data_IF_002173074812
#
_entry.id   IF_002173074812
#
_cell.length_a   1.000
_cell.length_b   1.000
_cell.length_c   1.000
_cell.angle_alpha   90.00
_cell.angle_beta   90.00
_cell.angle_gamma   90.00
#
_symmetry.space_group_name_H-M   'P 1'
#
loop_
_entity.id
_entity.type
_entity.pdbx_description
1 polymer ?
#
# COMPACT_ATOMS: atom_id res chain seq x y z
N UNK A 1 -43.25 -4.78 1.18
CA UNK A 1 -42.30 -4.09 1.33
C UNK A 1 -41.08 -4.54 0.46
N UNK A 2 -40.33 -4.08 -0.45
CA UNK A 2 -39.05 -4.90 -0.81
C UNK A 2 -38.11 -4.11 0.22
N UNK A 3 -36.86 -4.21 0.56
CA UNK A 3 -36.18 -3.52 1.43
C UNK A 3 -35.13 -2.95 0.35
N UNK A 4 -34.99 -1.62 0.37
CA UNK A 4 -34.09 -1.12 -0.67
C UNK A 4 -33.18 -0.21 0.59
N UNK A 5 -32.39 0.30 -0.08
CA UNK A 5 -30.98 0.76 0.41
C UNK A 5 -31.42 2.33 0.49
N UNK A 6 -31.19 3.22 1.26
CA UNK A 6 -31.56 4.63 1.27
C UNK A 6 -31.02 5.20 0.05
N UNK A 7 -31.10 5.82 -0.07
CA UNK A 7 -31.54 7.20 -1.03
C UNK A 7 -30.05 7.49 -1.33
N UNK A 8 -29.25 7.89 -2.07
CA UNK A 8 -27.58 8.36 -1.90
C UNK A 8 -26.70 7.47 -1.55
N UNK A 9 -26.87 6.14 -0.83
CA UNK A 9 -26.20 5.21 -0.30
C UNK A 9 -24.76 5.23 -1.02
N UNK A 10 -23.48 5.20 -0.67
CA UNK A 10 -22.51 5.35 -0.95
C UNK A 10 -21.64 3.80 -1.72
N UNK A 11 -22.27 3.72 -2.23
CA UNK A 11 -21.24 2.29 -3.03
C UNK A 11 -19.70 2.73 -3.71
N UNK A 12 -19.18 1.70 -3.59
CA UNK A 12 -17.73 2.18 -4.10
C UNK A 12 -16.86 0.90 -3.60
N UNK A 13 -15.83 1.21 -3.66
CA UNK A 13 -14.57 0.78 -3.58
C UNK A 13 -13.58 0.95 -2.51
N UNK A 14 -12.54 0.20 -1.83
CA UNK A 14 -11.37 0.58 -0.90
C UNK A 14 -10.31 -0.20 -1.12
N UNK A 15 -9.49 0.75 -0.80
CA UNK A 15 -7.89 0.09 -0.85
C UNK A 15 -6.49 0.44 -0.18
N UNK A 16 -5.40 0.37 -0.25
CA UNK A 16 -4.51 1.08 0.33
C UNK A 16 -3.03 1.46 -0.59
N UNK A 17 -2.38 2.38 -0.10
CA UNK A 17 -1.85 2.96 -0.73
C UNK A 17 -0.80 1.85 -1.25
N UNK A 18 0.22 1.13 -0.10
CA UNK A 18 1.22 0.36 0.20
C UNK A 18 0.83 -1.06 -0.53
N UNK A 19 -0.32 -1.22 -0.78
CA UNK A 19 -1.28 -2.25 -1.47
C UNK A 19 -1.05 -2.10 -2.94
N UNK A 20 -1.85 -0.95 -3.61
CA UNK A 20 -1.87 -0.62 -4.71
C UNK A 20 -1.07 0.04 -5.34
N UNK A 21 -0.69 1.25 -5.20
CA UNK A 21 0.56 2.71 -6.10
C UNK A 21 1.07 1.66 -6.31
N UNK A 22 2.21 1.04 -6.12
CA UNK A 22 3.66 1.28 -6.01
C UNK A 22 4.23 2.25 -6.42
N UNK A 23 5.55 2.07 -7.15
CA UNK A 23 6.35 3.59 -7.68
C UNK A 23 6.89 4.11 -6.09
N UNK A 24 7.36 2.98 -4.94
CA UNK A 24 7.31 3.22 -3.75
C UNK A 24 8.87 3.84 -3.90
N UNK A 25 9.74 4.53 -4.51
CA UNK A 25 10.96 4.99 -4.72
C UNK A 25 10.65 6.55 -5.29
N UNK A 26 9.60 7.13 -6.19
CA UNK A 26 9.73 7.67 -7.03
C UNK A 26 8.72 9.06 -6.27
N UNK A 27 8.87 10.12 -6.80
CA UNK A 27 7.99 11.54 -6.40
C UNK A 27 8.73 11.60 -5.41
N UNK A 28 9.84 11.40 -4.31
CA UNK A 28 10.59 11.81 -3.31
C UNK A 28 9.73 11.08 -2.23
N UNK A 29 9.14 10.01 -2.28
CA UNK A 29 8.67 8.91 -1.21
C UNK A 29 10.27 8.45 -0.32
N UNK A 30 9.42 8.54 0.92
CA UNK A 30 10.88 7.64 1.69
C UNK A 30 10.41 6.27 2.11
N UNK A 31 11.32 5.46 2.61
CA UNK A 31 10.95 4.02 2.86
C UNK A 31 9.72 3.96 3.81
N UNK A 32 8.91 3.20 3.23
CA UNK A 32 7.39 2.42 4.49
C UNK A 32 7.62 1.45 5.27
N UNK A 33 7.32 0.58 6.21
CA UNK A 33 7.28 -0.25 6.60
C UNK A 33 7.08 -1.23 5.83
N UNK A 34 5.87 -0.84 5.06
CA UNK A 34 5.40 -2.00 3.66
C UNK A 34 6.12 -2.60 2.85
N UNK A 35 7.46 -1.54 2.93
CA UNK A 35 8.55 -1.96 1.45
C UNK A 35 9.75 -2.90 1.74
N UNK A 36 9.57 -3.39 3.28
CA UNK A 36 10.32 -4.43 3.79
C UNK A 36 9.63 -6.01 3.56
N UNK A 37 8.76 -6.02 3.34
CA UNK A 37 7.57 -7.22 3.32
C UNK A 37 8.07 -8.07 1.67
N UNK A 38 8.68 -9.08 1.77
CA UNK A 38 8.85 -9.92 0.91
C UNK A 38 7.83 -11.26 0.59
N UNK A 39 8.07 -11.14 -0.73
CA UNK A 39 6.89 -12.38 -0.94
C UNK A 39 7.25 -13.67 -0.56
N UNK A 40 5.99 -14.24 0.08
CA UNK A 40 6.24 -15.27 1.07
C UNK A 40 5.47 -16.46 -0.47
N UNK A 41 5.85 -17.72 -0.56
CA UNK A 41 5.33 -18.56 -1.52
C UNK A 41 3.88 -19.06 -1.09
N UNK A 42 3.09 -19.08 -1.94
CA UNK A 42 1.56 -19.39 -1.03
C UNK A 42 1.34 -20.40 -0.35
N UNK A 43 2.09 -21.90 -0.33
CA UNK A 43 2.54 -23.08 -0.53
C UNK A 43 3.16 -23.20 0.83
N UNK A 44 3.55 -21.98 1.40
CA UNK A 44 4.06 -21.79 2.40
C UNK A 44 3.75 -20.98 3.45
N UNK A 45 2.31 -20.19 3.19
CA UNK A 45 1.66 -19.56 4.13
C UNK A 45 0.51 -20.51 4.12
N UNK A 46 0.89 -21.09 5.32
CA UNK A 46 0.38 -22.17 6.28
C UNK A 46 -0.56 -21.67 7.64
N UNK A 47 0.29 -20.35 8.26
CA UNK A 47 -0.40 -20.27 9.16
C UNK A 47 -0.02 -18.37 9.09
N UNK A 48 -0.07 -18.06 10.29
CA UNK A 48 -0.01 -16.27 10.36
C UNK A 48 0.89 -16.30 11.12
N UNK A 49 2.24 -17.18 11.64
CA UNK A 49 3.22 -17.15 12.21
C UNK A 49 4.50 -15.73 11.87
N UNK A 50 4.35 -15.96 10.68
CA UNK A 50 5.61 -14.49 10.22
C UNK A 50 4.21 -13.38 10.70
N UNK A 51 3.12 -13.33 10.86
CA UNK A 51 2.81 -11.98 11.46
C UNK A 51 2.99 -11.67 12.72
N UNK A 52 3.64 -10.44 13.02
CA UNK A 52 3.88 -9.85 14.25
C UNK A 52 5.25 -10.29 14.59
N UNK A 53 6.42 -11.13 13.58
CA UNK A 53 7.72 -11.58 14.35
C UNK A 53 8.17 -10.14 14.22
N UNK A 54 9.12 -9.72 15.03
CA UNK A 54 9.92 -8.67 15.54
C UNK A 54 10.93 -8.24 14.08
N UNK A 55 10.61 -7.51 13.40
CA UNK A 55 11.32 -7.02 12.22
C UNK A 55 13.21 -6.56 12.94
N UNK A 56 14.35 -6.71 12.79
CA UNK A 56 15.51 -5.88 13.50
C UNK A 56 15.83 -4.77 12.22
N UNK A 57 16.76 -3.88 13.06
CA UNK A 57 17.11 -3.11 12.68
C UNK A 57 18.20 -3.84 10.73
N UNK A 58 18.56 -4.83 11.15
CA UNK A 58 19.23 -5.66 9.84
C UNK A 58 18.68 -5.66 9.00
N UNK A 59 17.26 -6.42 9.47
CA UNK A 59 16.23 -6.86 8.54
C UNK A 59 15.84 -5.89 7.46
N UNK A 60 15.39 -4.60 7.96
CA UNK A 60 15.14 -3.34 7.35
C UNK A 60 16.39 -3.10 6.47
N UNK A 61 17.71 -2.79 6.98
CA UNK A 61 18.39 -2.41 6.13
C UNK A 61 18.51 -3.59 4.57
N UNK A 62 19.03 -4.74 5.34
CA UNK A 62 18.82 -5.78 4.07
C UNK A 62 17.71 -5.28 3.19
N UNK A 63 16.78 -5.63 3.61
CA UNK A 63 15.36 -5.83 2.75
C UNK A 63 15.32 -4.08 1.86
N UNK A 64 15.77 -2.63 2.46
CA UNK A 64 16.19 -2.02 1.50
C UNK A 64 17.09 -1.81 0.62
N UNK A 65 18.38 -2.68 0.72
CA UNK A 65 19.45 -2.51 -0.29
C UNK A 65 19.15 -3.73 -0.90
N UNK A 66 18.43 -4.67 -1.37
CA UNK A 66 18.39 -5.78 -1.89
C UNK A 66 17.44 -5.47 -3.22
N UNK A 67 17.91 -6.03 -4.35
CA UNK A 67 17.57 -5.68 -5.52
C UNK A 67 17.20 -6.73 -6.02
N UNK A 68 17.58 -7.92 -5.48
CA UNK A 68 16.93 -9.23 -6.43
C UNK A 68 15.19 -9.66 -5.74
N UNK A 69 15.13 -9.71 -4.31
CA UNK A 69 14.34 -10.14 -3.70
C UNK A 69 12.78 -9.41 -4.34
N UNK A 70 11.80 -10.17 -4.01
CA UNK A 70 10.42 -9.64 -4.55
C UNK A 70 9.63 -9.02 -3.82
N UNK A 71 9.87 -7.83 -3.40
CA UNK A 71 8.72 -7.16 -2.27
C UNK A 71 7.65 -6.79 -3.21
N UNK A 72 6.08 -7.25 -3.27
CA UNK A 72 5.08 -6.86 -3.89
C UNK A 72 4.50 -5.76 -4.00
N UNK A 73 5.37 -5.14 -2.44
CA UNK A 73 4.26 -3.92 -1.89
C UNK A 73 4.68 -2.35 -2.72
N UNK A 74 6.28 -2.87 -3.28
CA UNK A 74 6.96 -1.71 -3.80
C UNK A 74 6.38 -1.29 -5.13
N UNK A 75 5.64 -2.60 -6.02
CA UNK A 75 5.15 -2.16 -7.24
C UNK A 75 3.29 -1.98 -7.16
N UNK A 76 2.83 -2.82 -6.40
CA UNK A 76 1.38 -2.64 -6.27
C UNK A 76 0.91 -3.19 -7.33
N UNK A 77 -0.14 -2.22 -8.05
CA UNK A 77 -1.04 -2.82 -9.17
C UNK A 77 -0.70 -1.48 -10.09
N UNK A 78 0.37 -0.87 -9.67
CA UNK A 78 1.16 0.24 -10.28
C UNK A 78 0.38 1.68 -10.19
N UNK A 79 -0.90 2.01 -9.30
CA UNK A 79 -1.80 2.62 -9.76
C UNK A 79 -1.23 4.35 -9.25
N UNK A 80 0.11 4.22 -9.11
CA UNK A 80 0.69 5.32 -8.84
C UNK A 80 1.15 6.04 -10.41
N UNK A 81 1.24 5.26 -11.29
CA UNK A 81 1.47 5.58 -13.01
C UNK A 81 -0.12 5.65 -13.45
N UNK A 82 -1.18 4.70 -13.22
CA UNK A 82 -2.11 4.06 -13.83
C UNK A 82 -3.30 4.98 -13.26
N UNK A 83 -3.41 5.86 -11.96
CA UNK A 83 -4.54 6.15 -11.64
C UNK A 83 -5.99 6.48 -12.44
N UNK A 84 -5.36 7.29 -13.23
CA UNK A 84 -6.23 8.02 -14.31
C UNK A 84 -7.63 6.75 -15.03
N UNK A 85 -6.57 5.86 -15.77
CA UNK A 85 -6.93 4.62 -16.32
C UNK A 85 -8.12 3.99 -14.82
N UNK A 86 -7.66 3.87 -14.11
CA UNK A 86 -8.07 2.97 -12.97
C UNK A 86 -10.06 3.56 -12.47
N UNK A 87 -9.63 4.64 -12.39
CA UNK A 87 -10.47 5.54 -12.05
C UNK A 87 -11.25 5.52 -12.83
N UNK A 88 -11.33 5.52 -14.38
CA UNK A 88 -12.39 5.30 -15.42
C UNK A 88 -13.02 4.29 -14.98
N UNK A 89 -12.58 3.31 -15.51
CA UNK A 89 -13.37 1.88 -14.68
C UNK A 89 -14.08 2.05 -13.56
N UNK A 90 -13.59 2.21 -12.31
CA UNK A 90 -14.32 2.79 -11.12
C UNK A 90 -15.40 3.67 -11.49
N UNK A 91 -15.88 4.83 -12.69
CA UNK A 91 -16.76 5.78 -12.68
C UNK A 91 -18.12 4.67 -13.95
N UNK A 92 -17.34 3.79 -14.83
CA UNK A 92 -17.49 2.58 -15.09
C UNK A 92 -18.88 1.72 -14.94
N UNK A 93 -18.18 1.66 -13.60
CA UNK A 93 -19.04 0.65 -12.73
C UNK A 93 -19.65 1.41 -11.72
N UNK A 94 -19.77 3.03 -11.89
CA UNK A 94 -20.98 3.81 -11.00
C UNK A 94 -20.30 3.79 -9.80
N UNK A 95 -19.33 3.62 -9.39
CA UNK A 95 -18.82 3.83 -8.08
C UNK A 95 -19.28 5.53 -7.21
N UNK A 96 -19.77 5.57 -6.88
CA UNK A 96 -20.14 7.25 -5.70
C UNK A 96 -19.60 7.22 -4.60
N UNK A 97 -18.13 6.50 -4.17
CA UNK A 97 -17.07 6.63 -3.37
C UNK A 97 -16.03 5.38 -3.79
N UNK A 98 -14.61 6.45 -3.61
CA UNK A 98 -13.06 5.57 -3.70
C UNK A 98 -12.63 5.73 -2.49
N UNK A 99 -12.51 4.78 -1.67
CA UNK A 99 -11.30 5.11 0.04
C UNK A 99 -9.99 4.65 -0.73
N UNK A 100 -9.00 5.36 -0.53
CA UNK A 100 -7.44 5.20 -0.60
C UNK A 100 -6.85 6.08 0.46
N UNK A 101 -5.93 5.42 1.22
CA UNK A 101 -4.75 6.49 2.37
C UNK A 101 -4.05 7.26 1.89
N UNK A 102 -4.10 8.04 2.12
CA UNK A 102 -2.82 8.70 1.74
C UNK A 102 -1.54 8.31 2.35
N UNK A 103 -0.35 7.64 1.35
CA UNK A 103 1.27 7.40 2.01
C UNK A 103 1.44 8.66 2.97
N UNK A 104 1.56 7.99 3.97
CA UNK A 104 2.54 8.52 4.84
C UNK A 104 3.93 9.13 4.57
N UNK A 105 4.97 7.70 3.79
CA UNK A 105 5.99 8.78 3.35
C UNK A 105 5.94 8.97 1.84
N UNK A 106 4.96 9.70 1.29
CA UNK A 106 4.57 10.37 0.17
C UNK A 106 4.87 12.23 1.15
N UNK A 107 4.60 11.87 2.47
CA UNK A 107 4.11 13.14 2.51
C UNK A 107 5.33 13.32 3.88
N UNK A 108 5.82 12.68 4.78
CA UNK A 108 6.99 13.18 5.29
C UNK A 108 8.19 11.73 5.26
N UNK A 109 8.72 12.09 4.31
CA UNK A 109 9.27 11.10 3.36
C UNK A 109 10.80 10.54 4.46
N UNK A 110 11.34 11.73 5.35
CA UNK A 110 12.46 11.51 6.58
C UNK A 110 12.03 11.55 7.86
N UNK A 111 12.61 10.52 8.53
CA UNK A 111 12.32 10.82 9.90
C UNK A 111 12.71 12.12 10.44
N UNK A 112 11.73 12.68 11.23
CA UNK A 112 11.91 14.14 12.30
C UNK A 112 13.36 13.90 12.88
N UNK A 113 14.32 14.60 12.38
CA UNK A 113 15.48 14.07 13.75
C UNK A 113 15.08 15.15 15.13
N UNK A 114 14.51 14.23 15.79
CA UNK A 114 14.24 14.41 17.08
C UNK A 114 15.83 15.63 17.50
N UNK A 115 14.91 17.08 17.38
CA UNK A 115 16.04 18.27 17.96
C UNK A 115 16.67 17.73 19.52
N UNK A 116 17.38 17.10 19.52
CA UNK A 116 18.49 17.23 20.95
C UNK A 116 18.98 17.93 21.13
N UNK A 117 18.20 18.93 22.11
CA UNK A 117 18.68 20.41 22.61
C UNK A 117 20.28 19.48 23.60
#
# INVERSE_FOLDING_TARGET
MTKQFPKGFLWGGATAANQYEGGWNLGGRGPATSDTYIAVDPDKRKDMSHFGKPVSRADVEFALADQEGLYPKRWGSDFYHRYKEDIALFAEMSFKTFRLSIAWSRIFSKRRRVRTE
#
